data_IF_805163759704
#
_entry.id   IF_805163759704
#
_cell.length_a   1.000
_cell.length_b   1.000
_cell.length_c   1.000
_cell.angle_alpha   90.00
_cell.angle_beta   90.00
_cell.angle_gamma   90.00
#
_symmetry.space_group_name_H-M   'P 1'
#
loop_
_entity.id
_entity.type
_entity.pdbx_description
1 polymer ?
#
# COMPACT_ATOMS: atom_id res chain seq x y z
N UNK A 1 -16.75 24.79 16.86
CA UNK A 1 -15.78 25.64 15.48
C UNK A 1 -14.49 24.57 15.34
N UNK A 2 -15.11 23.30 14.61
CA UNK A 2 -14.07 22.50 13.92
C UNK A 2 -12.78 23.29 12.98
N UNK A 3 -11.84 23.92 13.64
CA UNK A 3 -10.46 23.89 12.66
C UNK A 3 -10.22 22.86 11.25
N UNK A 4 -10.56 23.37 10.18
CA UNK A 4 -9.98 22.56 9.87
C UNK A 4 -8.19 23.12 9.09
N UNK A 5 -7.26 22.35 9.10
CA UNK A 5 -6.25 22.71 8.77
C UNK A 5 -5.87 23.05 6.99
N UNK A 6 -5.21 24.52 7.05
CA UNK A 6 -5.64 24.87 5.80
C UNK A 6 -5.17 24.04 4.32
N UNK A 7 -4.33 23.18 4.20
CA UNK A 7 -3.69 21.88 3.48
C UNK A 7 -5.28 21.25 2.87
N UNK A 8 -6.12 20.60 3.83
CA UNK A 8 -7.35 20.02 3.58
C UNK A 8 -8.15 21.25 3.30
N UNK A 9 -8.34 22.34 3.57
CA UNK A 9 -9.23 23.17 2.70
C UNK A 9 -9.02 23.21 1.11
N UNK A 10 -7.64 23.50 1.07
CA UNK A 10 -6.84 23.18 -0.28
C UNK A 10 -6.93 21.98 -1.33
N UNK A 11 -7.29 20.89 -0.47
CA UNK A 11 -7.22 19.57 -0.97
C UNK A 11 -9.07 19.50 -1.65
N UNK A 12 -9.86 20.10 -0.58
CA UNK A 12 -11.20 19.75 -1.18
C UNK A 12 -11.59 21.11 -2.22
N UNK A 13 -10.69 22.09 -2.17
CA UNK A 13 -10.99 22.66 -3.20
C UNK A 13 -10.78 22.44 -4.58
N UNK A 14 -9.56 22.07 -4.79
CA UNK A 14 -8.97 21.35 -5.75
C UNK A 14 -10.02 20.03 -6.40
N UNK A 15 -10.58 19.32 -5.53
CA UNK A 15 -11.48 18.16 -6.16
C UNK A 15 -12.78 19.13 -6.28
N UNK A 16 -13.29 20.15 -6.05
CA UNK A 16 -14.70 21.08 -6.04
C UNK A 16 -14.06 21.41 -7.55
N UNK A 17 -13.22 22.23 -8.14
CA UNK A 17 -12.64 22.60 -8.95
C UNK A 17 -12.91 21.79 -10.21
N UNK A 18 -12.30 20.29 -10.10
CA UNK A 18 -12.89 19.41 -11.30
C UNK A 18 -14.26 19.67 -11.70
N UNK A 19 -14.80 19.70 -11.06
CA UNK A 19 -16.66 19.24 -10.93
C UNK A 19 -16.99 20.79 -11.22
N UNK A 20 -16.31 21.65 -11.28
CA UNK A 20 -16.82 23.25 -11.15
C UNK A 20 -18.04 23.64 -13.04
N UNK A 21 -17.94 22.64 -13.34
CA UNK A 21 -18.52 22.92 -15.03
C UNK A 21 -20.31 22.09 -14.68
N UNK A 22 -20.32 21.12 -13.64
CA UNK A 22 -21.60 20.99 -13.65
C UNK A 22 -22.30 21.36 -12.32
N UNK A 23 -23.47 22.14 -12.69
CA UNK A 23 -24.19 23.42 -11.70
C UNK A 23 -24.37 23.05 -10.19
N UNK A 24 -23.82 23.54 -9.37
CA UNK A 24 -23.84 23.69 -7.95
C UNK A 24 -23.08 21.62 -7.54
N UNK A 25 -22.43 21.34 -7.92
CA UNK A 25 -22.19 19.80 -7.80
C UNK A 25 -20.39 20.23 -6.98
N UNK A 26 -19.81 21.37 -7.24
CA UNK A 26 -18.88 22.21 -6.94
C UNK A 26 -18.76 22.45 -5.12
N UNK A 27 -20.49 23.00 -4.89
CA UNK A 27 -20.60 23.45 -3.62
C UNK A 27 -20.88 22.00 -2.42
N UNK A 28 -21.99 21.27 -3.51
CA UNK A 28 -22.35 19.98 -2.48
C UNK A 28 -21.06 19.41 -2.05
N UNK A 29 -20.07 19.12 -3.30
CA UNK A 29 -18.99 18.52 -2.81
C UNK A 29 -17.73 18.72 -1.51
N UNK A 30 -17.86 19.84 -1.60
CA UNK A 30 -17.23 21.07 -0.60
C UNK A 30 -17.81 20.71 0.83
N UNK A 31 -19.20 20.92 0.82
CA UNK A 31 -19.93 21.24 2.20
C UNK A 31 -20.09 19.28 2.55
N UNK A 32 -20.24 18.07 1.49
CA UNK A 32 -19.86 16.97 2.34
C UNK A 32 -18.34 16.49 2.73
N UNK A 33 -17.73 17.00 1.98
CA UNK A 33 -15.69 16.90 2.32
C UNK A 33 -14.97 17.42 3.32
N UNK A 34 -15.83 18.51 3.80
CA UNK A 34 -15.88 19.39 4.94
C UNK A 34 -16.38 18.87 5.66
N UNK A 35 -17.77 18.20 6.07
CA UNK A 35 -18.25 17.47 7.24
C UNK A 35 -17.96 15.80 7.57
N UNK A 36 -17.21 15.44 6.51
CA UNK A 36 -16.71 14.08 6.44
C UNK A 36 -15.65 13.82 7.38
N UNK A 37 -16.01 13.11 8.59
CA UNK A 37 -15.33 12.89 9.74
C UNK A 37 -14.09 11.52 9.34
N UNK A 38 -13.13 12.24 8.93
CA UNK A 38 -11.65 11.22 8.74
C UNK A 38 -10.55 11.94 8.84
N UNK A 39 -9.36 10.79 8.07
CA UNK A 39 -7.93 11.36 8.15
C UNK A 39 -7.85 12.37 6.66
N UNK A 40 -6.75 12.85 6.40
CA UNK A 40 -6.56 13.58 5.23
C UNK A 40 -6.87 12.64 4.34
N UNK A 41 -6.53 11.23 4.02
CA UNK A 41 -6.10 10.46 2.72
C UNK A 41 -7.43 9.88 2.72
N UNK A 42 -8.29 9.80 3.29
CA UNK A 42 -9.72 9.08 3.53
C UNK A 42 -10.69 10.38 3.04
N UNK A 43 -10.51 11.83 3.62
CA UNK A 43 -10.98 12.69 2.50
C UNK A 43 -10.70 12.67 1.07
N UNK A 44 -9.49 12.69 1.16
CA UNK A 44 -8.75 12.94 -0.35
C UNK A 44 -9.34 11.89 -1.24
N UNK A 45 -9.58 10.45 -0.83
CA UNK A 45 -10.35 8.82 -1.19
C UNK A 45 -11.47 9.63 -1.38
N UNK A 46 -12.12 9.74 -0.83
CA UNK A 46 -13.62 10.50 -1.32
C UNK A 46 -13.98 11.42 -2.06
N UNK A 47 -13.42 12.19 -2.21
CA UNK A 47 -13.11 13.66 -3.26
C UNK A 47 -12.80 13.02 -4.31
N UNK A 48 -11.95 12.19 -4.42
CA UNK A 48 -11.18 11.59 -5.47
C UNK A 48 -12.57 10.81 -6.05
N UNK A 49 -13.28 10.02 -5.57
CA UNK A 49 -14.36 9.04 -5.91
C UNK A 49 -15.61 9.62 -6.31
N UNK A 50 -15.85 10.60 -5.34
CA UNK A 50 -17.11 11.37 -5.38
C UNK A 50 -16.98 12.47 -7.10
N UNK A 51 -15.55 12.81 -7.57
CA UNK A 51 -15.61 13.23 -8.75
C UNK A 51 -15.00 12.11 -9.99
N UNK A 52 -15.06 11.44 -9.84
CA UNK A 52 -14.95 10.28 -10.57
C UNK A 52 -16.56 9.64 -11.05
N UNK A 53 -17.19 9.44 -9.75
CA UNK A 53 -18.73 9.36 -10.24
C UNK A 53 -19.27 10.64 -10.82
N UNK A 54 -18.96 11.78 -10.54
CA UNK A 54 -19.83 13.17 -11.05
C UNK A 54 -18.89 13.42 -12.44
N UNK A 55 -17.42 12.91 -12.97
CA UNK A 55 -17.06 13.54 -14.07
C UNK A 55 -17.59 12.22 -15.32
N UNK A 56 -18.03 10.95 -14.68
CA UNK A 56 -17.58 9.95 -15.30
C UNK A 56 -16.11 9.73 -15.30
N UNK A 57 -15.75 8.63 -15.22
CA UNK A 57 -14.44 7.40 -15.16
C UNK A 57 -14.63 7.07 -16.31
N UNK A 58 -14.16 7.56 -17.80
CA UNK A 58 -13.59 6.49 -18.58
C UNK A 58 -13.09 5.59 -18.27
N UNK A 59 -12.66 4.01 -18.36
CA UNK A 59 -11.32 3.10 -18.04
C UNK A 59 -10.59 3.64 -18.57
N UNK A 60 -9.65 3.79 -18.81
CA UNK A 60 -8.37 4.19 -19.08
C UNK A 60 -7.87 2.55 -19.57
N UNK A 61 -7.91 2.72 -21.45
CA UNK A 61 -7.64 1.66 -22.24
C UNK A 61 -5.72 1.58 -22.08
N UNK A 62 -5.41 0.11 -22.00
CA UNK A 62 -4.23 -0.17 -22.62
C UNK A 62 -3.26 1.21 -23.84
N UNK A 63 -2.47 1.86 -23.48
CA UNK A 63 -1.96 2.27 -24.51
C UNK A 63 -0.56 3.70 -24.23
N UNK A 64 0.46 3.64 -25.06
CA UNK A 64 1.37 4.53 -24.64
C UNK A 64 0.84 6.22 -25.64
N UNK A 65 1.57 6.84 -24.74
CA UNK A 65 1.28 8.75 -25.52
C UNK A 65 2.32 9.22 -25.25
N UNK A 66 2.93 9.99 -26.10
CA UNK A 66 4.40 10.77 -26.10
C UNK A 66 3.55 12.49 -26.36
N UNK A 67 4.16 13.25 -25.30
CA UNK A 67 3.38 14.43 -25.38
C UNK A 67 3.91 15.49 -26.37
N UNK A 68 3.46 16.27 -26.87
CA UNK A 68 4.39 17.64 -28.07
C UNK A 68 5.76 18.13 -26.95
N UNK A 69 6.60 18.46 -27.54
CA UNK A 69 7.68 19.18 -26.77
C UNK A 69 7.66 20.41 -26.02
N UNK A 70 8.04 20.62 -24.79
CA UNK A 70 7.87 21.74 -24.12
C UNK A 70 8.94 21.92 -23.22
N UNK A 71 9.51 23.51 -23.33
CA UNK A 71 10.87 23.33 -23.26
C UNK A 71 11.93 22.73 -23.42
N UNK A 72 12.03 21.77 -24.41
CA UNK A 72 13.35 20.99 -24.84
C UNK A 72 13.08 19.35 -24.26
N UNK A 73 11.89 19.54 -23.51
CA UNK A 73 11.14 18.26 -22.97
C UNK A 73 10.11 17.41 -23.19
N UNK A 74 10.05 16.23 -23.34
CA UNK A 74 9.01 15.64 -24.09
C UNK A 74 8.54 14.00 -22.73
N UNK A 75 7.14 14.08 -22.48
CA UNK A 75 6.83 13.26 -21.81
C UNK A 75 6.40 12.01 -22.05
N UNK A 76 6.88 10.78 -22.18
CA UNK A 76 6.24 9.44 -22.19
C UNK A 76 5.35 8.88 -21.17
N UNK A 77 4.00 8.40 -21.22
CA UNK A 77 3.02 7.80 -20.47
C UNK A 77 2.28 6.46 -21.54
N UNK A 78 2.69 5.87 -20.01
CA UNK A 78 2.17 4.15 -20.73
C UNK A 78 0.62 3.78 -19.06
N UNK A 79 0.21 3.61 -19.95
CA UNK A 79 -0.95 2.71 -19.20
C UNK A 79 -1.23 1.36 -19.43
N UNK A 80 -1.13 -0.01 -18.48
CA UNK A 80 -1.24 -0.44 -18.79
C UNK A 80 -1.85 -1.63 -17.54
N UNK A 81 -2.34 -2.57 -17.57
CA UNK A 81 -2.65 -3.76 -16.50
C UNK A 81 -1.59 -3.23 -15.24
N UNK A 82 -2.17 -3.19 -13.95
CA UNK A 82 -1.29 -3.24 -12.64
C UNK A 82 -0.21 -3.87 -13.02
N UNK A 83 -0.42 -5.11 -13.08
CA UNK A 83 0.86 -6.37 -12.57
C UNK A 83 1.76 -6.04 -14.10
N UNK A 84 1.75 -5.64 -15.22
CA UNK A 84 2.66 -5.34 -16.30
C UNK A 84 3.38 -3.51 -15.90
N UNK A 85 2.63 -3.32 -15.26
CA UNK A 85 3.03 -1.95 -15.04
C UNK A 85 4.21 -2.16 -13.90
N UNK A 86 3.81 -3.03 -12.57
CA UNK A 86 4.13 -2.95 -11.22
C UNK A 86 5.75 -4.32 -11.84
N UNK A 87 5.85 -4.84 -12.46
CA UNK A 87 7.00 -6.13 -12.92
C UNK A 87 8.10 -5.16 -13.42
N UNK A 88 7.46 -4.20 -14.83
CA UNK A 88 7.86 -3.49 -15.14
C UNK A 88 9.18 -2.45 -14.58
N UNK A 89 8.00 -1.60 -13.44
CA UNK A 89 8.84 -1.11 -12.23
C UNK A 89 10.06 -1.81 -11.93
N UNK A 90 9.84 -3.22 -11.18
CA UNK A 90 10.50 -4.38 -10.34
C UNK A 90 12.05 -4.62 -11.53
N UNK A 91 11.70 -4.50 -12.80
CA UNK A 91 12.83 -4.83 -13.69
C UNK A 91 13.53 -3.20 -13.62
N UNK A 92 13.36 -2.38 -13.88
CA UNK A 92 14.22 -1.23 -13.28
C UNK A 92 14.56 -1.15 -12.12
N UNK A 93 14.05 -1.22 -11.17
CA UNK A 93 14.22 -1.21 -9.77
C UNK A 93 15.80 -2.57 -9.55
N UNK A 94 15.79 -3.79 -10.60
CA UNK A 94 16.73 -4.63 -10.83
C UNK A 94 18.30 -4.10 -11.23
N UNK A 95 17.79 -3.06 -11.98
CA UNK A 95 19.15 -2.26 -12.45
C UNK A 95 19.50 -1.12 -12.31
N UNK A 96 18.87 -0.56 -10.97
CA UNK A 96 19.39 0.41 -10.61
C UNK A 96 19.87 0.76 -9.70
N UNK A 97 21.15 1.29 -9.49
CA UNK A 97 22.34 1.43 -8.62
C UNK A 97 22.57 2.18 -8.04
N UNK A 98 21.42 3.98 -8.62
CA UNK A 98 22.08 5.32 -7.91
C UNK A 98 21.36 5.53 -6.91
N UNK A 99 22.26 6.26 -6.06
CA UNK A 99 21.83 7.44 -4.74
C UNK A 99 20.73 8.46 -5.15
N UNK A 100 20.46 8.95 -5.80
CA UNK A 100 19.54 10.10 -7.13
C UNK A 100 18.26 9.36 -6.27
N UNK A 101 17.49 10.66 -6.31
CA UNK A 101 16.13 10.33 -5.90
C UNK A 101 15.61 9.62 -6.83
N UNK A 102 14.06 8.68 -6.58
CA UNK A 102 13.86 7.65 -7.26
C UNK A 102 13.09 7.92 -8.81
N UNK A 103 12.60 9.34 -8.99
CA UNK A 103 11.85 9.29 -10.09
C UNK A 103 13.37 9.09 -11.52
N UNK A 104 14.89 10.16 -10.85
CA UNK A 104 15.95 10.15 -12.12
C UNK A 104 16.82 8.62 -11.79
N UNK A 105 16.35 7.91 -10.96
CA UNK A 105 16.80 6.88 -10.49
C UNK A 105 16.43 5.73 -11.83
N UNK A 106 15.00 5.20 -11.45
CA UNK A 106 14.22 5.04 -12.41
C UNK A 106 14.22 5.16 -14.01
N UNK A 107 14.26 6.18 -14.24
CA UNK A 107 14.54 7.13 -15.75
C UNK A 107 15.92 6.74 -16.41
N UNK A 108 17.49 6.62 -15.35
CA UNK A 108 18.54 6.08 -15.39
C UNK A 108 18.46 4.49 -15.91
N UNK A 109 17.40 3.58 -15.35
CA UNK A 109 17.57 2.38 -15.04
C UNK A 109 16.63 2.02 -16.53
N UNK A 110 15.58 3.12 -16.80
CA UNK A 110 14.73 2.83 -18.20
C UNK A 110 16.07 2.78 -19.50
N UNK A 111 16.46 4.21 -19.11
CA UNK A 111 17.17 3.88 -20.46
C UNK A 111 18.59 3.14 -20.93
N UNK A 112 19.63 3.11 -19.62
CA UNK A 112 20.32 2.23 -19.49
C UNK A 112 19.67 0.35 -20.00
N UNK A 113 18.61 0.19 -19.81
CA UNK A 113 17.84 -1.09 -20.02
C UNK A 113 17.53 -1.23 -21.80
N UNK A 114 16.85 0.33 -22.20
CA UNK A 114 16.96 0.40 -23.82
C UNK A 114 17.45 0.45 -24.43
N UNK A 115 19.26 1.05 -23.74
CA UNK A 115 20.39 0.79 -24.46
C UNK A 115 21.23 -0.40 -23.94
N UNK A 116 21.17 -0.95 -23.02
CA UNK A 116 21.40 -2.06 -23.02
C UNK A 116 21.23 -3.50 -24.03
N UNK A 117 20.07 -3.14 -24.86
CA UNK A 117 19.59 -4.16 -25.62
C UNK A 117 18.18 -5.18 -25.16
N UNK A 118 17.75 -4.71 -23.70
CA UNK A 118 16.50 -4.99 -23.84
C UNK A 118 16.26 -6.52 -23.59
N UNK A 119 17.14 -6.94 -23.08
CA UNK A 119 17.44 -8.42 -22.29
C UNK A 119 16.58 -8.89 -21.09
N UNK A 120 15.59 -8.81 -21.43
CA UNK A 120 14.04 -9.08 -20.50
C UNK A 120 14.77 -9.84 -19.14
N UNK A 121 15.35 -9.55 -18.06
CA UNK A 121 15.50 -9.76 -16.87
C UNK A 121 14.51 -10.09 -16.17
N UNK A 122 14.36 -11.94 -16.04
CA UNK A 122 12.80 -12.33 -15.25
C UNK A 122 12.60 -11.61 -14.33
N UNK A 123 11.88 -10.85 -13.75
CA UNK A 123 11.83 -10.40 -12.34
C UNK A 123 11.35 -11.36 -11.25
N UNK A 124 12.58 -11.86 -10.57
CA UNK A 124 12.69 -12.64 -9.62
C UNK A 124 11.19 -12.29 -8.56
N UNK A 125 10.54 -12.36 -8.60
CA UNK A 125 9.15 -12.33 -7.72
C UNK A 125 9.11 -12.70 -5.92
N UNK A 126 9.89 -10.99 -5.61
CA UNK A 126 9.93 -11.48 -3.83
C UNK A 126 8.78 -10.89 -3.52
N UNK A 127 7.05 -11.21 -4.23
CA UNK A 127 6.84 -10.74 -3.77
C UNK A 127 5.89 -11.73 -2.76
N UNK A 128 5.04 -11.23 -1.52
CA UNK A 128 4.74 -12.46 -0.61
C UNK A 128 3.29 -12.43 -0.79
N UNK A 129 2.76 -13.60 -1.06
CA UNK A 129 0.78 -13.27 -1.45
C UNK A 129 0.31 -14.36 -0.17
N UNK A 130 -0.62 -13.31 0.43
CA UNK A 130 -1.30 -13.96 1.39
C UNK A 130 -2.56 -14.97 0.94
N UNK A 131 -2.67 -16.47 1.34
CA UNK A 131 -3.49 -17.36 1.08
C UNK A 131 -4.24 -17.92 2.52
N UNK A 132 -5.46 -17.66 2.52
CA UNK A 132 -6.22 -18.69 3.27
C UNK A 132 -5.87 -20.51 3.02
N UNK A 133 -6.04 -21.28 3.71
CA UNK A 133 -5.93 -22.59 3.73
C UNK A 133 -6.92 -22.80 3.26
N UNK A 134 -8.28 -22.41 3.66
CA UNK A 134 -9.20 -22.79 2.35
C UNK A 134 -9.67 -22.18 1.49
N UNK A 135 -8.90 -20.92 0.93
CA UNK A 135 -8.69 -20.71 -0.40
C UNK A 135 -7.42 -21.18 -1.08
N UNK A 136 -6.59 -21.98 -0.53
CA UNK A 136 -5.08 -22.74 -0.64
C UNK A 136 -5.81 -24.07 -1.83
N UNK A 137 -6.85 -24.65 -0.53
CA UNK A 137 -7.51 -26.12 -1.12
C UNK A 137 -8.96 -25.79 -2.11
N UNK A 138 -8.96 -24.61 -2.19
CA UNK A 138 -10.12 -24.34 -3.66
C UNK A 138 -9.90 -24.45 -4.74
N UNK A 139 -7.58 -23.46 -5.10
CA UNK A 139 -7.41 -23.54 -5.71
C UNK A 139 -6.76 -24.79 -6.17
N UNK A 140 -6.08 -25.77 -5.06
CA UNK A 140 -5.74 -26.84 -5.40
C UNK A 140 -6.44 -27.89 -5.79
N UNK A 141 -8.52 -27.81 -5.71
CA UNK A 141 -8.88 -28.52 -6.33
C UNK A 141 -9.37 -28.07 -7.97
N UNK A 142 -9.34 -26.81 -8.25
CA UNK A 142 -9.13 -26.16 -9.58
C UNK A 142 -10.89 -25.85 -9.43
N UNK A 143 -11.31 -24.99 -8.48
CA UNK A 143 -12.76 -24.56 -8.16
C UNK A 143 -11.98 -22.90 -8.09
N UNK A 144 -11.01 -22.78 -7.78
CA UNK A 144 -10.48 -21.36 -7.09
C UNK A 144 -10.08 -20.26 -8.42
N UNK A 145 -9.94 -20.67 -9.57
CA UNK A 145 -9.85 -19.77 -11.02
C UNK A 145 -9.91 -18.51 -10.67
N UNK A 146 -11.28 -17.89 -10.60
CA UNK A 146 -11.57 -16.35 -10.33
C UNK A 146 -11.51 -15.71 -8.95
N UNK A 147 -10.69 -16.61 -8.16
CA UNK A 147 -10.56 -16.43 -6.31
C UNK A 147 -9.61 -15.15 -6.56
N UNK A 148 -9.35 -13.68 -6.21
CA UNK A 148 -8.97 -12.63 -5.93
C UNK A 148 -7.98 -12.59 -4.65
N UNK A 149 -6.68 -12.54 -4.75
CA UNK A 149 -5.63 -12.92 -3.74
C UNK A 149 -4.78 -11.71 -4.31
N UNK A 150 -4.30 -11.23 -2.85
CA UNK A 150 -3.71 -10.03 -2.57
C UNK A 150 -2.21 -10.09 -2.69
N UNK A 151 -1.23 -9.15 -3.00
CA UNK A 151 0.26 -9.14 -3.03
C UNK A 151 0.78 -8.37 -2.30
N UNK A 152 1.63 -8.67 -1.78
CA UNK A 152 2.69 -7.33 -1.00
C UNK A 152 3.05 -5.97 -1.39
N UNK A 153 3.26 -6.57 -3.37
CA UNK A 153 3.76 -5.42 -3.99
C UNK A 153 2.54 -4.53 -4.81
N UNK A 154 1.77 -4.39 -3.68
CA UNK A 154 -0.02 -3.79 -4.21
C UNK A 154 -0.82 -4.28 -5.15
N UNK A 155 -0.21 -5.24 -5.61
CA UNK A 155 -1.33 -5.83 -6.68
C UNK A 155 -2.29 -7.25 -6.08
N UNK A 156 -3.10 -7.69 -7.49
CA UNK A 156 -3.99 -8.77 -7.02
C UNK A 156 -3.70 -9.92 -8.17
N UNK A 157 -4.06 -11.32 -7.71
CA UNK A 157 -3.41 -12.10 -8.87
C UNK A 157 -5.27 -13.06 -8.88
N UNK A 158 -5.55 -13.63 -9.56
CA UNK A 158 -6.61 -14.96 -9.75
C UNK A 158 -5.75 -15.87 -9.46
N UNK A 159 -6.40 -17.24 -8.86
CA UNK A 159 -6.02 -18.54 -8.55
C UNK A 159 -5.70 -19.13 -9.58
N UNK A 160 -5.98 -18.75 -11.18
CA UNK A 160 -5.30 -19.02 -12.35
C UNK A 160 -4.10 -18.83 -12.09
N UNK A 161 -3.95 -17.49 -12.00
CA UNK A 161 -2.41 -16.71 -12.31
C UNK A 161 -1.44 -17.44 -11.56
N UNK A 162 -1.91 -17.30 -9.93
CA UNK A 162 -0.91 -18.15 -9.28
C UNK A 162 -0.50 -19.32 -9.78
N UNK A 163 -1.38 -20.13 -10.31
CA UNK A 163 -1.27 -21.50 -10.53
C UNK A 163 -0.34 -21.90 -11.90
N UNK A 164 -0.50 -20.88 -12.95
CA UNK A 164 0.14 -20.53 -13.66
C UNK A 164 2.28 -20.20 -13.56
N UNK A 165 1.82 -18.88 -12.70
CA UNK A 165 3.26 -18.94 -11.58
C UNK A 165 3.97 -19.80 -11.34
N UNK A 166 3.35 -20.71 -10.39
CA UNK A 166 3.66 -21.83 -9.70
C UNK A 166 4.10 -23.14 -10.81
N UNK A 167 3.26 -23.15 -11.75
CA UNK A 167 4.06 -24.27 -12.96
C UNK A 167 4.85 -23.43 -13.60
N UNK A 168 5.02 -22.50 -14.05
CA UNK A 168 6.52 -22.00 -14.69
C UNK A 168 7.49 -21.73 -14.06
N UNK A 169 7.59 -21.93 -12.34
CA UNK A 169 8.58 -21.75 -11.39
C UNK A 169 8.53 -20.55 -11.45
N UNK A 170 8.02 -19.60 -11.47
CA UNK A 170 8.38 -18.33 -11.27
C UNK A 170 7.76 -17.85 -9.73
N UNK A 171 7.49 -18.44 -9.02
CA UNK A 171 6.75 -18.22 -7.75
C UNK A 171 8.21 -18.46 -6.64
N UNK A 172 9.61 -18.58 -7.52
CA UNK A 172 10.82 -19.15 -7.19
C UNK A 172 10.66 -20.58 -6.06
N UNK A 173 11.74 -20.89 -4.96
CA UNK A 173 11.40 -22.45 -4.76
C UNK A 173 11.17 -22.15 -3.35
N UNK A 174 10.85 -21.23 -2.89
CA UNK A 174 10.33 -21.07 -1.16
C UNK A 174 9.06 -21.00 -1.06
N UNK A 175 8.41 -22.03 -0.44
CA UNK A 175 7.33 -21.44 0.00
C UNK A 175 7.19 -20.84 1.99
N UNK A 176 6.25 -20.44 2.19
CA UNK A 176 6.14 -19.89 3.91
C UNK A 176 5.55 -20.38 4.22
N UNK A 177 4.78 -21.08 5.46
CA UNK A 177 3.49 -20.92 6.43
C UNK A 177 3.93 -20.00 7.17
N UNK A 178 3.05 -18.99 7.19
CA UNK A 178 2.68 -18.35 8.66
C UNK A 178 1.35 -18.80 9.29
N UNK A 179 1.93 -18.33 10.76
CA UNK A 179 0.70 -18.53 11.76
C UNK A 179 0.50 -17.46 12.03
N UNK A 180 -0.98 -16.95 12.12
CA UNK A 180 -1.37 -15.82 13.11
C UNK A 180 -2.43 -16.25 14.21
N UNK A 181 -2.52 -15.75 15.03
CA UNK A 181 -3.32 -15.83 16.22
C UNK A 181 -5.00 -14.77 15.96
N UNK A 182 -6.03 -15.14 16.41
CA UNK A 182 -6.92 -14.38 16.07
C UNK A 182 -6.68 -12.93 16.39
N UNK A 183 -6.65 -12.86 17.92
CA UNK A 183 -6.43 -11.92 18.61
C UNK A 183 -5.24 -11.30 18.68
N UNK A 184 -3.82 -12.22 18.78
CA UNK A 184 -2.78 -11.88 19.10
C UNK A 184 -1.69 -11.13 17.63
N UNK A 185 -2.49 -11.80 16.56
CA UNK A 185 -1.52 -11.45 15.17
C UNK A 185 -0.63 -13.06 14.86
N UNK A 186 0.45 -11.96 14.53
CA UNK A 186 1.41 -13.12 13.87
C UNK A 186 2.02 -13.62 15.21
N UNK A 187 2.66 -14.91 15.14
CA UNK A 187 2.95 -15.96 15.88
C UNK A 187 4.35 -16.35 15.43
N UNK A 188 5.54 -15.55 16.31
CA UNK A 188 6.81 -15.90 16.53
C UNK A 188 7.58 -15.97 18.04
N UNK A 189 8.66 -16.96 17.98
CA UNK A 189 9.93 -16.88 18.71
C UNK A 189 11.19 -16.52 18.71
N UNK A 190 11.67 -15.10 18.97
CA UNK A 190 12.84 -14.68 18.65
C UNK A 190 13.07 -13.31 19.59
N UNK A 191 14.14 -12.91 19.79
CA UNK A 191 14.98 -11.99 20.79
C UNK A 191 15.84 -11.46 19.57
N UNK A 192 15.64 -10.15 19.18
CA UNK A 192 16.40 -9.41 18.41
C UNK A 192 16.39 -7.85 18.36
N UNK A 193 16.98 -6.96 18.45
CA UNK A 193 16.73 -5.44 18.22
C UNK A 193 16.03 -5.56 16.73
N UNK A 194 16.09 -5.94 15.76
CA UNK A 194 15.87 -5.81 14.15
C UNK A 194 14.96 -6.99 13.80
N UNK A 195 13.70 -6.61 13.28
CA UNK A 195 13.35 -7.83 12.74
C UNK A 195 13.96 -8.57 11.39
N UNK A 196 14.34 -9.70 12.09
CA UNK A 196 14.66 -10.85 11.03
C UNK A 196 13.49 -10.50 9.28
N UNK A 197 14.25 -11.28 8.78
CA UNK A 197 13.70 -11.86 7.13
C UNK A 197 12.42 -12.20 7.59
N UNK A 198 12.30 -13.08 8.07
CA UNK A 198 11.28 -14.17 8.66
C UNK A 198 9.96 -13.03 9.09
N UNK A 199 10.00 -12.35 9.80
CA UNK A 199 9.33 -11.35 10.93
C UNK A 199 8.99 -10.36 9.19
N UNK A 200 9.71 -9.65 8.57
CA UNK A 200 9.66 -9.15 8.09
C UNK A 200 8.08 -9.99 6.50
N UNK A 201 8.56 -10.61 6.26
CA UNK A 201 7.25 -11.58 5.41
C UNK A 201 6.42 -11.65 6.60
N UNK A 202 5.86 -12.24 7.80
CA UNK A 202 4.68 -12.03 8.38
C UNK A 202 4.27 -10.88 8.64
N UNK A 203 4.76 -9.62 8.78
CA UNK A 203 3.94 -8.04 8.59
C UNK A 203 4.03 -8.32 7.53
N UNK A 204 4.45 -8.01 6.39
CA UNK A 204 3.90 -7.89 5.11
C UNK A 204 2.58 -8.76 4.69
N UNK A 205 2.71 -9.92 4.80
CA UNK A 205 1.40 -10.85 4.44
C UNK A 205 0.08 -10.54 5.65
N UNK A 206 0.95 -9.63 6.82
CA UNK A 206 -0.21 -9.63 7.66
C UNK A 206 -1.40 -8.17 7.48
N UNK A 207 -1.27 -7.24 6.27
CA UNK A 207 -1.62 -6.08 5.85
C UNK A 207 -1.65 -5.56 4.59
N UNK A 208 -0.45 -6.50 3.31
CA UNK A 208 -0.50 -6.18 2.53
C UNK A 208 0.12 -4.67 1.61
N UNK A 209 -0.33 -3.94 2.14
CA UNK A 209 0.01 -2.55 2.43
C UNK A 209 0.26 -1.64 3.92
N UNK A 210 0.71 -0.37 3.82
CA UNK A 210 0.51 0.16 4.93
C UNK A 210 -0.51 -0.05 5.50
N UNK A 211 -0.94 -0.01 6.70
CA UNK A 211 -2.46 -0.25 7.83
C UNK A 211 -2.70 1.64 8.14
N UNK A 212 -1.90 2.45 8.29
CA UNK A 212 -2.40 3.81 8.30
C UNK A 212 -3.27 4.39 7.17
N UNK A 213 -4.72 4.61 8.10
CA UNK A 213 -5.86 4.84 7.22
C UNK A 213 -5.47 5.46 6.13
N UNK A 214 -6.24 5.16 4.75
CA UNK A 214 -6.46 5.35 3.27
C UNK A 214 -4.70 5.41 2.43
N UNK A 215 -3.98 4.73 3.54
CA UNK A 215 -2.51 4.93 2.58
C UNK A 215 -2.82 3.43 1.81
N UNK A 216 -2.51 3.93 0.52
CA UNK A 216 -1.92 3.08 -0.60
C UNK A 216 -0.50 2.38 -0.78
N UNK A 217 0.43 2.67 0.00
CA UNK A 217 1.72 2.15 -0.28
C UNK A 217 1.54 0.57 0.00
N UNK A 218 2.61 -0.33 -0.87
CA UNK A 218 2.54 -1.57 -0.85
C UNK A 218 3.62 -2.21 0.44
N UNK A 219 3.12 -3.10 0.84
CA UNK A 219 3.89 -3.72 2.11
C UNK A 219 5.76 -4.09 1.64
N UNK A 220 5.73 -4.21 0.43
CA UNK A 220 6.90 -4.58 -0.06
C UNK A 220 8.31 -3.35 0.40
N UNK A 221 7.64 -1.74 -0.23
CA UNK A 221 8.11 -0.93 0.30
C UNK A 221 8.04 -0.13 1.20
N UNK A 222 7.54 -0.88 2.35
CA UNK A 222 7.61 -0.47 3.75
C UNK A 222 8.42 -1.27 4.44
N UNK A 223 8.84 0.02 5.80
CA UNK A 223 9.39 -0.33 6.62
C UNK A 223 9.29 -1.49 7.88
N UNK A 224 9.60 -2.24 8.27
CA UNK A 224 9.41 -3.02 9.50
C UNK A 224 9.45 -1.67 10.78
N UNK A 225 7.92 -1.40 11.65
CA UNK A 225 8.24 -0.62 12.50
C UNK A 225 7.18 -1.54 14.15
N UNK A 226 8.06 -1.16 14.82
CA UNK A 226 7.81 -1.78 16.47
C UNK A 226 6.15 -0.68 16.59
N UNK A 227 5.78 -1.37 17.14
CA UNK A 227 4.37 -1.03 17.41
C UNK A 227 4.19 0.15 18.97
N UNK A 228 4.67 -0.86 19.99
CA UNK A 228 5.39 -0.03 21.19
C UNK A 228 6.93 -0.08 20.73
N UNK A 229 7.10 1.15 20.58
CA UNK A 229 8.90 1.67 20.05
C UNK A 229 9.65 1.02 21.38
N UNK A 230 11.29 0.24 20.58
CA UNK A 230 11.75 -0.33 21.33
C UNK A 230 12.56 0.34 22.03
N UNK A 231 13.16 1.46 21.96
CA UNK A 231 13.08 2.43 23.02
C UNK A 231 12.63 2.71 24.45
N UNK A 232 11.38 2.31 24.05
CA UNK A 232 9.86 2.33 25.21
C UNK A 232 9.88 1.11 26.22
N UNK A 233 10.76 -0.32 25.55
CA UNK A 233 11.25 -1.43 26.17
C UNK A 233 10.11 -2.63 24.79
N UNK A 234 9.78 -1.85 23.79
CA UNK A 234 8.53 -3.00 22.77
C UNK A 234 10.20 -3.83 22.52
N UNK A 235 9.17 -5.08 22.59
CA UNK A 235 9.96 -6.33 22.21
C UNK A 235 10.26 -6.34 20.75
N UNK A 236 11.12 -7.06 19.78
CA UNK A 236 10.92 -7.15 18.61
C UNK A 236 10.41 -8.79 18.00
N UNK A 237 9.19 -9.14 18.16
CA UNK A 237 8.61 -9.91 18.65
C UNK A 237 6.82 -9.81 17.17
N UNK A 238 6.69 -10.42 16.55
CA UNK A 238 5.61 -10.56 15.26
C UNK A 238 4.29 -9.69 15.65
N UNK A 239 4.09 -9.86 17.27
CA UNK A 239 2.87 -9.26 17.69
C UNK A 239 3.13 -7.75 17.84
N UNK A 240 4.33 -7.57 17.82
CA UNK A 240 5.05 -5.94 18.44
C UNK A 240 5.39 -5.73 16.87
N UNK A 241 5.21 -6.11 15.86
CA UNK A 241 5.71 -5.60 14.69
C UNK A 241 4.87 -5.04 13.80
N UNK A 242 4.97 -4.16 12.81
CA UNK A 242 4.06 -4.04 11.77
C UNK A 242 4.73 -3.70 10.67
N UNK A 243 4.34 -3.35 9.16
CA UNK A 243 4.75 -2.44 8.03
C UNK A 243 4.27 -1.15 8.23
N UNK A 244 4.91 0.01 8.05
CA UNK A 244 4.92 1.55 7.29
C UNK A 244 5.58 1.73 6.59
N UNK A 245 5.13 2.88 5.61
CA UNK A 245 5.71 3.47 4.69
C UNK A 245 6.84 5.04 5.42
N UNK A 246 7.52 5.06 4.49
CA UNK A 246 8.55 6.00 5.20
C UNK A 246 7.73 7.22 5.94
N UNK A 247 6.85 7.90 5.06
CA UNK A 247 6.14 9.29 5.59
C UNK A 247 5.47 8.61 6.66
N UNK A 248 4.82 7.61 6.86
CA UNK A 248 3.81 7.32 8.25
C UNK A 248 4.62 6.99 9.42
N UNK A 249 5.68 6.14 8.75
CA UNK A 249 6.96 5.77 9.77
C UNK A 249 7.55 6.92 10.59
N UNK A 250 6.89 8.10 10.28
CA UNK A 250 8.21 9.18 10.81
C UNK A 250 7.30 10.52 11.33
N UNK A 251 6.04 10.08 11.01
CA UNK A 251 4.87 11.12 11.52
C UNK A 251 3.81 10.02 12.63
N UNK A 252 4.40 8.60 12.98
CA UNK A 252 3.71 7.78 14.06
C UNK A 252 4.29 8.40 15.72
N UNK A 253 3.04 8.49 16.43
CA UNK A 253 4.06 8.97 17.81
C UNK A 253 4.50 7.77 18.27
N UNK A 254 5.97 7.45 18.18
CA UNK A 254 6.34 6.90 19.09
C UNK A 254 7.03 7.54 20.81
N UNK A 255 6.03 8.65 21.44
CA UNK A 255 6.21 9.17 22.55
C UNK A 255 5.80 7.99 23.56
N UNK A 256 6.36 8.11 24.48
CA UNK A 256 5.76 7.70 25.80
C UNK A 256 4.26 7.89 25.72
N UNK A 257 3.47 6.03 26.55
CA UNK A 257 1.85 6.23 26.21
C UNK A 257 1.40 7.03 26.79
N UNK A 258 1.52 8.08 27.78
CA UNK A 258 1.20 9.09 28.40
C UNK A 258 1.43 10.42 28.09
N UNK A 259 2.29 10.42 27.26
CA UNK A 259 2.73 12.17 26.48
C UNK A 259 1.67 12.35 24.77
N UNK A 260 0.70 13.17 24.84
CA UNK A 260 0.19 13.46 23.94
C UNK A 260 1.43 14.66 23.80
N UNK A 261 1.34 14.76 22.48
CA UNK A 261 2.20 16.09 21.61
C UNK A 261 1.10 16.72 21.28
N UNK A 262 1.51 17.85 20.93
CA UNK A 262 0.21 18.32 20.31
C UNK A 262 0.21 18.49 18.79
N UNK A 263 1.14 17.81 18.08
CA UNK A 263 1.12 18.05 16.94
C UNK A 263 1.08 16.62 16.39
N UNK A 264 0.54 15.42 17.33
CA UNK A 264 0.78 14.08 17.51
C UNK A 264 -0.38 14.02 16.48
N UNK A 265 0.00 13.14 15.03
CA UNK A 265 -0.95 12.37 14.17
C UNK A 265 -1.79 11.27 14.37
N UNK A 266 -1.43 10.31 15.72
CA UNK A 266 -1.89 9.24 16.67
C UNK A 266 -0.70 8.14 16.43
N UNK A 267 -1.13 6.82 17.27
CA UNK A 267 0.26 6.20 16.62
C UNK A 267 -0.91 4.84 16.03
N UNK A 268 0.25 4.22 15.90
CA UNK A 268 -0.46 2.43 15.61
C UNK A 268 -0.16 1.88 16.67
N UNK A 269 -1.62 0.71 17.21
CA UNK A 269 -1.73 -0.27 17.92
C UNK A 269 -2.28 -1.35 17.68
N UNK A 270 -1.99 -2.60 17.88
CA UNK A 270 -2.48 -3.88 17.64
C UNK A 270 -4.03 -4.01 18.41
N UNK A 271 -5.06 -4.32 18.08
CA UNK A 271 -6.46 -4.03 18.60
C UNK A 271 -6.87 -5.10 17.75
N UNK A 272 -7.32 -6.18 19.12
CA UNK A 272 -7.79 -7.80 18.17
C UNK A 272 -7.26 -8.33 17.18
N UNK A 273 -5.90 -8.41 17.13
CA UNK A 273 -5.25 -9.25 16.25
C UNK A 273 -4.61 -8.17 15.35
N UNK A 274 -5.62 -7.27 14.47
CA UNK A 274 -5.40 -5.98 13.92
C UNK A 274 -4.36 -5.14 14.00
N UNK A 275 -4.22 -4.33 13.02
CA UNK A 275 -3.33 -2.99 13.45
C UNK A 275 -4.21 -2.03 12.81
N UNK A 276 -3.73 -0.92 14.06
CA UNK A 276 -4.78 0.01 14.12
C UNK A 276 -4.45 1.51 14.47
N UNK A 277 -4.84 2.69 13.72
CA UNK A 277 -4.65 4.09 14.34
C UNK A 277 -5.22 4.17 15.54
N UNK A 278 -5.03 4.59 16.47
CA UNK A 278 -5.76 5.32 17.62
C UNK A 278 -5.17 7.01 16.83
N UNK A 279 -6.42 7.82 16.84
CA UNK A 279 -5.92 9.01 16.47
C UNK A 279 -5.89 10.18 18.06
N UNK A 280 -5.58 11.36 17.82
CA UNK A 280 -5.15 11.72 19.15
C UNK A 280 -6.51 11.99 20.03
N UNK A 281 -7.22 12.07 19.45
CA UNK A 281 -8.36 12.13 19.74
C UNK A 281 -9.13 10.84 20.65
N UNK A 282 -8.38 9.51 20.18
CA UNK A 282 -8.86 8.34 21.04
C UNK A 282 -9.80 7.34 20.02
N UNK A 283 -9.97 8.32 18.53
CA UNK A 283 -10.80 7.19 17.68
C UNK A 283 -9.60 5.76 17.40
N UNK A 284 -10.29 4.60 17.27
CA UNK A 284 -9.50 3.83 16.51
C UNK A 284 -9.86 3.87 14.93
N UNK A 285 -8.65 4.05 13.79
CA UNK A 285 -9.38 3.94 12.74
C UNK A 285 -8.34 2.93 12.31
N UNK A 286 -8.90 2.00 10.78
CA UNK A 286 -8.21 1.10 10.45
C UNK A 286 -8.04 1.63 9.04
N UNK A 287 -7.16 0.33 7.94
CA UNK A 287 -7.32 1.00 6.54
C UNK A 287 -8.35 0.54 5.80
N UNK A 288 -9.07 0.88 4.96
CA UNK A 288 -10.14 0.77 3.82
C UNK A 288 -9.37 0.73 2.85
N UNK A 289 -8.54 0.51 2.51
CA UNK A 289 -8.06 0.00 1.19
C UNK A 289 -8.39 -1.63 0.83
N UNK A 290 -8.40 -2.23 -0.30
CA UNK A 290 -9.36 -3.04 -0.55
C UNK A 290 -8.34 -4.35 0.12
N UNK A 291 -7.12 -3.99 -0.64
CA UNK A 291 -5.83 -5.07 -0.69
C UNK A 291 -5.56 -5.13 1.35
N UNK A 292 -6.24 -4.20 1.84
CA UNK A 292 -5.93 -3.90 3.58
C UNK A 292 -7.09 -5.31 3.71
N UNK A 293 -8.13 -5.69 3.02
CA UNK A 293 -8.89 -6.27 3.34
C UNK A 293 -8.69 -7.84 3.31
N UNK A 294 -7.38 -8.22 2.44
CA UNK A 294 -6.51 -8.94 1.82
C UNK A 294 -5.81 -10.15 2.61
N UNK A 295 -5.18 -9.11 3.87
CA UNK A 295 -3.89 -9.72 4.46
C UNK A 295 -4.12 -10.68 5.07
N UNK A 296 -3.55 -11.72 5.94
CA UNK A 296 -3.42 -12.53 6.47
C UNK A 296 -4.21 -12.67 7.90
N UNK A 297 -4.62 -11.43 8.27
CA UNK A 297 -5.66 -11.55 9.67
C UNK A 297 -6.85 -11.12 9.37
N UNK A 298 -7.52 -10.92 7.67
CA UNK A 298 -8.51 -10.92 6.81
C UNK A 298 -9.03 -12.17 6.91
N UNK A 299 -8.28 -13.14 6.77
CA UNK A 299 -8.22 -14.65 6.06
C UNK A 299 -8.61 -15.51 7.47
N UNK A 300 -8.73 -15.73 8.49
CA UNK A 300 -8.58 -16.17 9.74
C UNK A 300 -10.28 -15.97 10.65
#
# INVERSE_FOLDING_TARGET
ERGLSMERLQMIDSHAQKVKKKRGAAWKLRAELIAHEGTYEEVNALGNQRVDGLVGDKPKEPGMRISRPKNGMVTMSITDTQRRIIDFEKTLDAIETSSEPRSKALLEAFWKHIDGGGGVLKPEYRTVIAIGLDQSATIIRGEGDESIIGASDGTTMTGAEIVNLAMSGALGDKIYAGLFHPTAGPVNLYEARFASGKQRILAMAENLVCPWPGCKVPADRCQVHHIDAHKNGGQTNPSNLTTLCSYHNGVNDDGARDVRHEKSRGRMIRHRGQVKLVTPGGKLLGNTHDLSTMGAMDLI
#
